data_IF_819648664289
#
_entry.id   IF_819648664289
#
_cell.length_a   1.000
_cell.length_b   1.000
_cell.length_c   1.000
_cell.angle_alpha   90.00
_cell.angle_beta   90.00
_cell.angle_gamma   90.00
#
_symmetry.space_group_name_H-M   'P 1'
#
loop_
_entity.id
_entity.type
_entity.pdbx_description
1 polymer ?
#
# COMPACT_ATOMS: atom_id res chain seq x y z
N UNK A 1 39.46 -17.77 51.61
CA UNK A 1 37.93 -17.66 50.97
C UNK A 1 38.48 -16.40 50.09
N UNK A 2 38.52 -17.49 48.64
CA UNK A 2 39.12 -16.50 47.55
C UNK A 2 38.70 -14.86 46.93
N UNK A 3 39.08 -14.00 47.23
CA UNK A 3 39.12 -12.84 46.57
C UNK A 3 38.73 -12.89 45.10
N UNK A 4 39.21 -13.76 44.07
CA UNK A 4 38.80 -14.31 43.02
C UNK A 4 37.28 -14.69 42.92
N UNK A 5 36.69 -15.21 43.54
CA UNK A 5 35.56 -15.58 43.60
C UNK A 5 34.56 -14.50 43.87
N UNK A 6 34.52 -13.96 44.72
CA UNK A 6 33.92 -12.75 45.11
C UNK A 6 33.65 -11.63 43.79
N UNK A 7 34.89 -11.75 43.57
CA UNK A 7 35.13 -10.42 41.93
C UNK A 7 33.89 -11.41 40.68
N UNK A 8 34.23 -12.32 41.06
CA UNK A 8 33.17 -13.25 39.56
C UNK A 8 31.91 -13.31 39.97
N UNK A 9 31.40 -13.29 41.33
CA UNK A 9 29.69 -12.85 41.63
C UNK A 9 29.52 -11.67 41.56
N UNK A 10 30.26 -10.50 42.13
CA UNK A 10 30.13 -9.17 41.96
C UNK A 10 29.60 -9.26 40.44
N UNK A 11 30.39 -9.68 39.75
CA UNK A 11 29.98 -8.63 37.69
C UNK A 11 28.90 -9.60 37.87
N UNK A 12 28.79 -11.00 38.19
CA UNK A 12 27.78 -11.84 37.32
C UNK A 12 26.53 -11.14 38.05
N UNK A 13 25.97 -10.50 39.39
CA UNK A 13 24.93 -10.08 39.92
C UNK A 13 25.00 -8.84 39.29
N UNK A 14 26.63 -8.25 38.88
CA UNK A 14 26.08 -6.64 37.77
C UNK A 14 25.28 -7.06 36.82
N UNK A 15 25.74 -7.78 36.00
CA UNK A 15 24.98 -7.92 34.76
C UNK A 15 23.68 -8.21 34.76
N UNK A 16 23.47 -9.36 35.83
CA UNK A 16 22.23 -9.25 35.86
C UNK A 16 20.92 -8.59 36.47
N UNK A 17 21.59 -7.28 37.27
CA UNK A 17 20.83 -6.12 37.22
C UNK A 17 20.85 -5.49 36.24
N UNK A 18 21.74 -5.15 35.81
CA UNK A 18 21.58 -4.61 33.95
C UNK A 18 20.71 -4.43 33.06
N UNK A 19 21.21 -6.43 33.22
CA UNK A 19 19.62 -6.84 32.48
C UNK A 19 18.21 -6.79 33.16
N UNK A 20 17.86 -7.06 34.09
CA UNK A 20 16.57 -6.69 34.65
C UNK A 20 16.20 -4.80 34.48
N UNK A 21 16.86 -4.15 34.30
CA UNK A 21 16.73 -2.58 34.28
C UNK A 21 16.21 -2.59 32.67
N UNK A 22 17.31 -3.33 31.66
CA UNK A 22 16.92 -3.54 30.44
C UNK A 22 15.49 -3.46 30.14
N UNK A 23 14.95 -4.89 31.01
CA UNK A 23 13.87 -5.68 30.49
C UNK A 23 12.77 -4.49 31.18
N UNK A 24 12.86 -3.90 31.78
CA UNK A 24 11.82 -2.89 32.74
C UNK A 24 11.38 -2.04 32.39
N UNK A 25 12.46 -1.28 31.48
CA UNK A 25 12.19 -0.09 30.84
C UNK A 25 12.01 -0.34 29.27
N UNK A 26 12.20 -1.26 28.63
CA UNK A 26 11.15 -2.27 27.63
C UNK A 26 10.53 -2.00 27.75
N UNK A 27 9.76 -2.84 28.50
CA UNK A 27 8.52 -3.21 29.05
C UNK A 27 7.69 -1.81 28.92
N UNK A 28 8.16 -1.00 30.20
CA UNK A 28 7.60 0.63 30.11
C UNK A 28 7.46 1.30 29.19
N UNK A 29 8.59 0.99 28.38
CA UNK A 29 7.85 1.78 26.54
C UNK A 29 7.50 1.01 25.61
N UNK A 30 7.14 -0.48 25.99
CA UNK A 30 5.87 -1.12 25.07
C UNK A 30 4.77 -0.67 25.80
N UNK A 31 4.28 -0.81 27.13
CA UNK A 31 3.27 -0.11 27.85
C UNK A 31 2.56 1.28 27.36
N UNK A 32 3.73 2.07 27.17
CA UNK A 32 3.56 3.37 26.60
C UNK A 32 3.15 3.56 25.43
N UNK A 33 3.71 2.79 24.63
CA UNK A 33 2.95 2.61 23.29
C UNK A 33 1.81 2.24 23.11
N UNK A 34 1.47 0.92 23.61
CA UNK A 34 0.15 0.41 23.49
C UNK A 34 -1.01 1.45 24.82
N UNK A 35 -1.01 2.24 25.36
CA UNK A 35 -1.74 3.12 26.06
C UNK A 35 -1.74 4.33 24.94
N UNK A 36 -1.05 4.76 24.15
CA UNK A 36 -1.05 5.76 22.80
C UNK A 36 -2.05 5.56 22.02
N UNK A 37 -1.70 3.84 21.46
CA UNK A 37 -2.40 3.76 20.26
C UNK A 37 -4.31 3.41 21.13
N UNK A 38 -4.09 2.72 22.18
CA UNK A 38 -5.46 2.78 22.74
C UNK A 38 -5.81 3.81 22.65
N UNK A 39 -5.33 5.26 23.07
CA UNK A 39 -6.25 6.90 23.24
C UNK A 39 -6.11 7.35 21.62
N UNK A 40 -5.73 7.19 20.87
CA UNK A 40 -6.04 7.25 19.62
C UNK A 40 -6.89 6.53 18.92
N UNK A 41 -7.35 5.45 19.06
CA UNK A 41 -8.28 4.62 18.82
C UNK A 41 -9.78 4.61 19.29
N UNK A 42 -9.20 5.84 20.62
CA UNK A 42 -10.59 6.23 21.33
C UNK A 42 -11.30 7.52 21.18
N UNK A 43 -10.17 8.25 20.34
CA UNK A 43 -10.60 9.66 20.09
C UNK A 43 -10.99 9.64 18.05
N UNK A 44 -10.63 8.22 17.40
CA UNK A 44 -10.90 7.99 16.25
C UNK A 44 -12.51 7.65 15.48
N UNK A 45 -12.87 7.72 16.93
CA UNK A 45 -15.01 6.60 16.47
C UNK A 45 -15.84 7.87 16.70
N UNK A 46 -15.39 8.90 16.82
CA UNK A 46 -16.55 9.89 16.22
C UNK A 46 -16.85 10.91 15.34
N UNK A 47 -16.10 10.24 14.32
CA UNK A 47 -16.57 11.53 12.80
C UNK A 47 -17.80 10.85 12.61
N UNK A 48 -19.30 11.47 12.55
CA UNK A 48 -20.35 11.52 12.06
C UNK A 48 -20.07 11.90 10.15
N UNK A 49 -20.73 10.56 9.68
CA UNK A 49 -20.83 10.48 8.28
C UNK A 49 -21.95 11.70 8.22
N UNK A 50 -22.47 13.11 8.16
CA UNK A 50 -23.07 14.01 7.56
C UNK A 50 -22.47 14.14 6.63
N UNK A 51 -22.85 13.88 5.34
CA UNK A 51 -22.76 14.11 4.07
C UNK A 51 -23.01 15.54 3.91
N UNK A 52 -22.17 16.51 3.46
CA UNK A 52 -22.58 18.20 3.03
C UNK A 52 -22.13 18.28 1.91
N UNK A 53 -22.16 18.46 0.61
CA UNK A 53 -22.06 18.88 -0.62
C UNK A 53 -21.00 20.45 0.19
N UNK A 54 -19.81 20.49 -0.61
CA UNK A 54 -19.04 21.46 -0.52
C UNK A 54 -19.63 22.33 -1.76
N UNK A 55 -20.05 23.36 -1.45
CA UNK A 55 -20.68 24.55 -2.87
C UNK A 55 -19.66 25.58 -3.42
N UNK A 56 -19.27 24.70 -4.29
CA UNK A 56 -18.58 25.61 -4.71
C UNK A 56 -19.34 26.32 -6.20
N UNK A 57 -19.26 28.09 -5.73
CA UNK A 57 -20.05 29.76 -6.19
C UNK A 57 -20.26 29.09 -7.55
N UNK A 58 -21.41 29.16 -8.00
CA UNK A 58 -21.03 29.42 -9.80
C UNK A 58 -21.58 30.78 -9.87
N UNK A 59 -20.41 31.38 -10.90
CA UNK A 59 -20.53 32.52 -11.83
C UNK A 59 -21.77 31.88 -13.02
N UNK A 60 -22.20 32.73 -12.97
CA UNK A 60 -23.18 32.32 -14.11
C UNK A 60 -23.07 32.77 -15.22
N UNK A 61 -22.74 31.67 -16.20
CA UNK A 61 -23.10 31.64 -17.52
C UNK A 61 -24.10 31.71 -18.09
N UNK A 62 -24.99 32.60 -18.50
CA UNK A 62 -26.18 32.61 -19.04
C UNK A 62 -26.24 31.91 -20.60
N UNK A 63 -26.76 30.34 -20.09
CA UNK A 63 -27.29 29.59 -21.14
C UNK A 63 -28.88 30.10 -21.96
N UNK A 64 -28.37 30.53 -23.43
CA UNK A 64 -29.53 30.43 -23.96
C UNK A 64 -30.36 28.64 -23.90
N UNK A 65 -31.62 28.94 -24.01
CA UNK A 65 -32.75 27.50 -24.17
C UNK A 65 -32.72 27.26 -25.45
N UNK A 66 -31.99 26.40 -25.95
CA UNK A 66 -32.66 25.47 -27.01
C UNK A 66 -31.69 23.92 -26.49
N UNK A 67 -33.25 22.54 -26.29
CA UNK A 67 -32.82 21.65 -26.02
C UNK A 67 -31.39 20.82 -26.11
N UNK A 68 -31.58 20.41 -24.54
CA UNK A 68 -30.37 19.60 -23.84
C UNK A 68 -31.28 18.81 -23.90
N UNK A 69 -31.29 17.65 -24.50
CA UNK A 69 -31.90 15.78 -24.28
C UNK A 69 -31.27 15.33 -23.13
N UNK A 70 -31.17 15.87 -22.09
CA UNK A 70 -31.19 14.87 -20.73
C UNK A 70 -30.52 13.19 -21.53
N UNK A 71 -29.69 12.81 -21.20
CA UNK A 71 -28.62 12.06 -21.57
C UNK A 71 -28.57 11.67 -20.06
N UNK A 72 -29.64 10.09 -19.72
CA UNK A 72 -29.12 9.90 -18.82
C UNK A 72 -27.69 9.85 -18.30
N UNK A 73 -26.98 9.99 -16.79
CA UNK A 73 -25.98 10.00 -16.50
C UNK A 73 -25.71 8.01 -16.41
N UNK A 74 -25.24 7.99 -17.62
CA UNK A 74 -24.34 6.47 -17.89
C UNK A 74 -23.87 6.02 -16.84
N UNK A 75 -24.41 5.22 -15.49
CA UNK A 75 -23.17 4.30 -14.77
C UNK A 75 -22.66 3.44 -16.12
N UNK A 76 -21.43 3.60 -15.99
CA UNK A 76 -20.48 3.03 -17.44
C UNK A 76 -20.73 1.63 -17.19
N UNK A 77 -21.35 1.14 -17.95
CA UNK A 77 -22.35 -0.75 -17.88
C UNK A 77 -21.39 -1.31 -18.93
N UNK A 78 -20.28 -1.97 -18.57
CA UNK A 78 -19.58 -2.84 -19.54
C UNK A 78 -20.31 -4.37 -20.20
N UNK A 79 -20.90 -4.41 -21.48
CA UNK A 79 -20.91 -5.52 -21.89
C UNK A 79 -19.69 -6.48 -21.97
N UNK A 80 -19.55 -7.86 -20.91
CA UNK A 80 -18.81 -8.58 -21.12
C UNK A 80 -19.66 -10.10 -21.53
N UNK A 81 -19.34 -10.36 -22.43
CA UNK A 81 -20.37 -11.88 -23.39
C UNK A 81 -21.69 -11.61 -23.06
N UNK A 82 -22.31 -10.29 -23.28
CA UNK A 82 -23.71 -10.27 -23.05
C UNK A 82 -24.03 -10.20 -21.67
N UNK A 83 -23.21 -10.16 -20.91
CA UNK A 83 -23.89 -9.71 -19.36
C UNK A 83 -23.52 -8.40 -18.67
N UNK A 84 -24.22 -7.60 -18.08
CA UNK A 84 -24.08 -6.68 -17.57
C UNK A 84 -22.95 -6.39 -16.38
N UNK A 85 -21.79 -6.05 -16.23
CA UNK A 85 -20.81 -5.70 -15.32
C UNK A 85 -21.09 -4.34 -14.33
N UNK A 86 -21.74 -4.55 -13.35
CA UNK A 86 -21.69 -3.48 -12.65
C UNK A 86 -20.11 -3.21 -12.21
N UNK A 87 -19.54 -2.23 -12.34
CA UNK A 87 -18.35 -1.81 -12.05
C UNK A 87 -17.96 -0.58 -11.07
N UNK A 88 -17.15 -0.11 -10.18
CA UNK A 88 -17.15 0.94 -9.22
C UNK A 88 -16.48 2.35 -9.95
N UNK A 89 -16.07 2.04 -11.29
CA UNK A 89 -15.78 2.82 -11.93
C UNK A 89 -13.53 2.85 -11.74
N UNK A 90 -12.77 3.56 -12.75
CA UNK A 90 -11.93 3.96 -12.26
C UNK A 90 -11.25 4.52 -11.10
N UNK A 91 -10.27 4.09 -10.45
CA UNK A 91 -10.09 5.26 -8.89
C UNK A 91 -10.03 6.52 -9.48
N UNK A 92 -10.61 7.82 -8.53
CA UNK A 92 -9.96 9.07 -9.27
C UNK A 92 -8.62 9.51 -8.78
N UNK A 93 -7.95 10.34 -9.31
CA UNK A 93 -6.68 10.32 -9.45
C UNK A 93 -5.75 9.09 -9.97
N UNK A 94 -6.09 8.25 -10.26
CA UNK A 94 -5.29 6.84 -10.65
C UNK A 94 -3.52 6.96 -10.75
N UNK A 95 -3.84 8.08 -11.80
CA UNK A 95 -2.18 8.95 -12.25
C UNK A 95 -1.51 9.26 -11.46
N UNK A 96 -1.97 9.94 -10.44
CA UNK A 96 -1.23 10.45 -9.46
C UNK A 96 -0.87 9.64 -8.05
N UNK A 97 -1.93 9.08 -8.02
CA UNK A 97 -1.93 7.84 -6.93
C UNK A 97 -0.75 6.72 -7.17
N UNK A 98 -0.68 6.33 -8.37
CA UNK A 98 0.68 5.41 -8.98
C UNK A 98 1.93 5.69 -9.07
N UNK A 99 1.55 6.87 -9.69
CA UNK A 99 2.98 7.63 -9.47
C UNK A 99 3.67 7.89 -7.85
N UNK A 100 2.75 8.41 -7.36
CA UNK A 100 2.65 8.78 -5.98
C UNK A 100 3.81 7.14 -5.16
N UNK A 101 3.11 6.21 -5.15
CA UNK A 101 3.26 5.14 -4.82
C UNK A 101 4.67 4.80 -5.35
N UNK A 102 4.62 4.54 -6.64
CA UNK A 102 6.23 4.22 -7.35
C UNK A 102 7.10 5.18 -6.79
N UNK A 103 7.02 6.36 -6.41
CA UNK A 103 8.08 7.26 -6.05
C UNK A 103 8.78 6.61 -4.12
N UNK A 104 7.17 6.34 -3.39
CA UNK A 104 6.95 5.81 -2.12
C UNK A 104 7.82 4.23 -2.30
N UNK A 105 7.70 3.86 -2.77
CA UNK A 105 8.32 2.25 -3.22
C UNK A 105 10.22 2.37 -3.44
N UNK A 106 10.49 3.23 -4.36
CA UNK A 106 11.83 3.31 -4.97
C UNK A 106 12.66 3.85 -2.79
N UNK A 107 12.37 5.05 -2.47
CA UNK A 107 12.66 5.60 -1.08
C UNK A 107 12.37 5.06 -0.36
N UNK A 108 11.42 4.05 -0.17
CA UNK A 108 11.27 3.62 1.26
C UNK A 108 11.34 2.17 1.55
N UNK A 109 11.01 1.77 0.29
CA UNK A 109 11.00 -0.08 0.56
C UNK A 109 12.20 -0.55 -1.00
N UNK A 110 12.59 -0.02 -1.61
CA UNK A 110 14.37 -0.43 -2.11
C UNK A 110 15.27 -1.39 -1.36
N UNK A 111 15.48 -1.02 -0.38
CA UNK A 111 16.12 -1.62 0.50
C UNK A 111 15.86 -2.81 1.73
N UNK A 112 14.43 -2.99 1.59
CA UNK A 112 13.91 -3.60 2.41
C UNK A 112 13.66 -5.44 1.55
N UNK A 113 13.87 -5.39 -0.34
CA UNK A 113 12.86 -5.96 -0.66
C UNK A 113 13.38 -6.08 -1.84
N UNK A 114 14.80 -5.07 -2.53
CA UNK A 114 15.30 -4.99 -3.61
C UNK A 114 16.64 -5.39 -3.17
N UNK A 115 17.42 -6.08 -4.60
CA UNK A 115 19.04 -5.84 -4.69
C UNK A 115 19.08 -4.51 -4.31
N UNK A 116 20.23 -4.08 -3.84
CA UNK A 116 21.05 -2.76 -3.68
C UNK A 116 21.42 -2.37 -5.17
N UNK A 117 20.99 -3.40 -6.10
CA UNK A 117 21.51 -3.37 -7.90
C UNK A 117 20.81 -2.93 -8.66
N UNK A 118 19.36 -2.72 -8.10
CA UNK A 118 18.55 -2.66 -9.02
C UNK A 118 18.25 -0.95 -8.96
N UNK A 119 18.39 -0.71 -10.31
CA UNK A 119 18.50 0.63 -10.86
C UNK A 119 17.06 1.56 -10.79
N UNK A 120 16.67 2.86 -10.19
CA UNK A 120 15.83 3.56 -9.69
C UNK A 120 15.24 3.74 -11.42
N UNK A 121 13.88 3.79 -11.58
CA UNK A 121 12.78 3.42 -12.23
C UNK A 121 12.21 4.59 -12.28
N UNK A 122 12.22 5.35 -13.76
CA UNK A 122 10.98 6.33 -13.83
C UNK A 122 9.63 6.18 -13.61
N UNK A 123 8.57 7.28 -12.74
CA UNK A 123 7.83 6.47 -12.29
C UNK A 123 6.77 6.91 -13.06
N UNK A 124 7.27 7.68 -14.13
CA UNK A 124 6.32 8.50 -14.73
C UNK A 124 6.03 7.56 -15.78
N UNK A 125 6.84 7.22 -16.67
CA UNK A 125 7.38 6.18 -17.61
C UNK A 125 6.39 4.73 -17.54
N UNK A 126 6.65 3.94 -16.43
CA UNK A 126 6.38 2.92 -15.63
C UNK A 126 4.48 3.17 -15.90
N UNK A 127 4.13 4.17 -15.56
CA UNK A 127 2.79 4.84 -15.43
C UNK A 127 2.53 4.77 -16.76
N UNK A 128 2.78 5.69 -17.67
CA UNK A 128 2.27 5.76 -19.51
C UNK A 128 2.57 4.33 -19.59
N UNK A 129 3.48 3.03 -19.38
CA UNK A 129 3.39 1.92 -19.66
C UNK A 129 2.22 1.25 -19.45
N UNK A 130 2.03 1.03 -17.71
CA UNK A 130 0.85 0.67 -17.30
C UNK A 130 -0.80 1.17 -18.17
N UNK A 131 -0.81 2.43 -18.62
CA UNK A 131 -2.00 3.25 -18.77
C UNK A 131 -1.95 2.60 -20.62
N UNK A 132 -0.98 2.83 -20.93
CA UNK A 132 -1.16 2.02 -22.74
C UNK A 132 -1.47 0.75 -22.47
N UNK A 133 -1.41 -0.23 -21.76
CA UNK A 133 -1.53 -1.59 -21.27
C UNK A 133 -3.26 -1.41 -21.14
N UNK A 134 -4.30 -0.56 -20.64
CA UNK A 134 -5.47 -0.43 -19.87
C UNK A 134 -6.10 0.23 -20.75
N UNK A 135 -5.85 2.05 -21.66
CA UNK A 135 -6.64 2.56 -22.11
C UNK A 135 -6.40 2.45 -23.35
N UNK A 136 -7.87 2.71 -23.99
CA UNK A 136 -8.49 2.51 -24.92
C UNK A 136 -8.94 0.92 -25.45
N UNK A 137 -8.67 -0.10 -24.58
CA UNK A 137 -8.49 -1.08 -24.77
C UNK A 137 -10.31 -1.88 -24.21
N UNK A 138 -11.10 -2.83 -25.18
CA UNK A 138 -11.86 -3.48 -24.48
C UNK A 138 -11.70 -4.33 -23.39
N UNK A 139 -12.70 -3.60 -21.49
CA UNK A 139 -12.71 -4.18 -20.63
C UNK A 139 -12.52 -5.43 -20.70
N UNK A 140 -13.13 -6.65 -21.36
CA UNK A 140 -13.51 -8.21 -21.26
C UNK A 140 -12.96 -8.41 -22.07
N UNK A 141 -11.92 -7.81 -22.88
CA UNK A 141 -10.92 -8.91 -23.58
C UNK A 141 -9.50 -8.44 -23.16
N UNK A 142 -8.95 -8.06 -22.27
CA UNK A 142 -7.65 -7.68 -21.11
C UNK A 142 -6.84 -8.99 -21.49
N UNK A 143 -5.53 -9.21 -21.58
CA UNK A 143 -4.58 -10.34 -21.82
C UNK A 143 -3.91 -10.18 -20.99
N UNK A 144 -3.19 -10.62 -20.55
CA UNK A 144 -1.82 -10.81 -19.43
C UNK A 144 -0.66 -10.04 -20.41
N UNK A 145 -0.82 -10.16 -21.65
CA UNK A 145 0.50 -9.64 -22.86
C UNK A 145 0.23 -8.16 -22.77
N UNK A 146 -1.05 -8.03 -22.54
CA UNK A 146 -1.30 -6.31 -22.94
C UNK A 146 -0.08 -5.32 -21.91
N UNK A 147 0.20 -6.16 -20.85
CA UNK A 147 0.76 -5.76 -19.56
C UNK A 147 1.86 -6.31 -19.41
N UNK A 148 2.80 -6.54 -20.92
CA UNK A 148 4.25 -7.26 -20.82
C UNK A 148 4.80 -5.93 -20.63
N UNK A 149 4.72 -5.24 -21.01
CA UNK A 149 6.26 -4.04 -21.31
C UNK A 149 6.03 -3.67 -19.78
N UNK A 150 4.57 -3.26 -19.04
CA UNK A 150 4.46 -2.62 -17.72
C UNK A 150 5.06 -3.56 -17.02
N UNK A 151 5.43 -5.07 -16.80
CA UNK A 151 5.73 -5.86 -15.83
C UNK A 151 7.46 -6.04 -16.19
N UNK A 152 7.88 -6.24 -17.54
CA UNK A 152 9.44 -6.09 -18.26
C UNK A 152 10.24 -4.72 -17.16
N UNK A 153 9.20 -3.62 -17.42
CA UNK A 153 9.82 -2.43 -16.90
C UNK A 153 10.01 -2.62 -15.37
N UNK A 154 8.73 -2.77 -14.60
CA UNK A 154 8.63 -2.66 -13.21
C UNK A 154 9.54 -3.85 -12.76
N UNK A 155 9.79 -4.37 -13.61
CA UNK A 155 10.89 -6.10 -13.14
C UNK A 155 12.04 -5.59 -12.68
N UNK A 156 12.03 -5.04 -11.51
CA UNK A 156 13.67 -5.33 -10.48
C UNK A 156 14.06 -6.39 -9.68
N UNK A 157 14.41 -7.00 -10.11
CA UNK A 157 15.03 -8.13 -8.84
C UNK A 157 14.08 -7.83 -7.33
N UNK A 158 13.26 -8.62 -7.78
CA UNK A 158 12.62 -8.64 -6.42
C UNK A 158 13.32 -10.38 -6.24
N UNK A 159 14.29 -9.87 -4.89
CA UNK A 159 15.05 -11.28 -4.44
C UNK A 159 13.60 -12.36 -3.86
N UNK A 160 12.25 -12.64 -4.16
CA UNK A 160 11.62 -13.87 -3.38
C UNK A 160 11.87 -14.66 -3.23
N UNK A 161 13.24 -15.32 -3.43
CA UNK A 161 13.14 -16.89 -3.21
C UNK A 161 13.36 -17.26 -2.09
N UNK A 162 12.72 -17.86 -1.55
CA UNK A 162 12.12 -18.69 -0.29
C UNK A 162 11.64 -17.82 0.53
N UNK A 163 11.04 -16.52 0.21
CA UNK A 163 10.25 -15.67 0.85
C UNK A 163 9.07 -15.02 0.09
N UNK A 164 8.54 -15.81 -0.91
CA UNK A 164 6.97 -15.53 -1.29
C UNK A 164 6.28 -15.96 -0.04
N UNK A 165 5.42 -15.01 -0.24
CA UNK A 165 4.17 -15.20 0.83
C UNK A 165 2.88 -15.39 0.02
N UNK A 166 2.29 -16.29 -0.92
CA UNK A 166 0.88 -15.96 -1.21
C UNK A 166 -0.31 -15.95 0.23
N UNK A 167 -1.23 -15.39 -0.38
CA UNK A 167 -2.41 -15.83 0.13
C UNK A 167 -3.63 -15.59 -0.89
N UNK A 168 -4.48 -16.10 0.07
CA UNK A 168 -6.46 -16.15 -0.54
C UNK A 168 -7.05 -15.59 -0.02
N UNK A 169 -8.28 -14.97 0.19
CA UNK A 169 -9.44 -14.72 1.51
C UNK A 169 -8.28 -14.22 2.72
N UNK A 170 -6.82 -13.92 2.74
CA UNK A 170 -6.37 -13.75 4.14
C UNK A 170 -5.24 -12.18 3.40
N UNK A 171 -6.09 -11.81 3.12
CA UNK A 171 -5.30 -9.81 2.74
C UNK A 171 -4.63 -9.41 3.74
N UNK A 172 -5.37 -9.20 4.85
CA UNK A 172 -4.62 -8.24 6.20
C UNK A 172 -3.40 -9.42 7.00
N UNK A 173 -4.19 -10.63 7.04
CA UNK A 173 -3.25 -11.53 7.96
C UNK A 173 -2.28 -11.64 7.28
N UNK A 174 -1.85 -12.20 6.00
CA UNK A 174 -0.87 -12.21 5.24
C UNK A 174 0.11 -10.87 5.05
N UNK A 175 -0.28 -9.79 5.23
CA UNK A 175 0.26 -8.27 4.80
C UNK A 175 0.87 -8.28 6.63
N UNK A 176 0.14 -8.25 7.45
CA UNK A 176 0.32 -8.13 8.67
C UNK A 176 1.59 -8.85 9.22
N UNK A 177 1.57 -10.64 8.30
CA UNK A 177 2.71 -11.72 8.63
C UNK A 177 3.66 -10.83 8.17
N UNK A 178 3.74 -10.41 6.86
CA UNK A 178 5.23 -10.26 5.88
C UNK A 178 5.72 -8.66 6.47
N UNK A 179 5.25 -7.87 7.14
CA UNK A 179 5.06 -6.92 8.13
C UNK A 179 5.59 -7.36 9.07
N UNK A 180 6.04 -8.34 9.61
CA UNK A 180 6.28 -7.78 11.43
C UNK A 180 7.65 -8.88 11.28
N UNK A 181 8.49 -8.70 10.43
CA UNK A 181 9.86 -8.71 10.49
C UNK A 181 10.13 -10.29 9.86
N UNK A 182 9.21 -11.03 9.44
CA UNK A 182 9.59 -12.25 9.13
C UNK A 182 10.16 -11.76 7.45
N UNK A 183 10.33 -10.71 6.87
CA UNK A 183 10.73 -10.73 5.89
C UNK A 183 10.77 -11.66 4.83
N UNK A 184 8.76 -12.30 4.86
CA UNK A 184 8.36 -12.55 3.46
C UNK A 184 8.05 -11.19 2.35
N UNK A 185 7.26 -11.63 1.43
CA UNK A 185 7.23 -10.74 0.42
C UNK A 185 5.77 -11.62 -0.28
N UNK A 186 5.02 -10.48 -0.27
CA UNK A 186 3.55 -10.52 -0.98
C UNK A 186 3.60 -9.96 -2.06
N UNK A 187 2.93 -10.19 -3.11
CA UNK A 187 2.95 -9.99 -4.50
C UNK A 187 2.73 -8.72 -4.47
N UNK A 188 1.94 -7.47 -3.51
CA UNK A 188 1.35 -6.35 -3.08
C UNK A 188 3.18 -5.62 -2.32
N UNK A 189 3.92 -6.57 -1.75
CA UNK A 189 5.26 -5.55 -1.75
C UNK A 189 6.50 -5.80 -3.18
N UNK A 190 5.85 -6.14 -4.24
CA UNK A 190 6.75 -6.02 -5.48
C UNK A 190 6.17 -4.75 -6.29
N UNK A 191 7.32 -3.52 -6.75
CA UNK A 191 6.65 -2.74 -7.59
C UNK A 191 5.58 -2.55 -7.91
N UNK A 192 5.12 -3.45 -8.80
CA UNK A 192 4.28 -3.34 -10.28
C UNK A 192 3.21 -3.16 -9.58
N UNK A 193 3.06 -4.58 -8.49
CA UNK A 193 1.33 -5.07 -7.18
C UNK A 193 1.26 -3.38 -6.58
N UNK A 194 2.36 -2.79 -5.63
CA UNK A 194 2.75 -1.98 -4.96
C UNK A 194 1.62 -0.49 -5.71
N UNK A 195 1.84 -0.26 -6.79
CA UNK A 195 1.70 0.74 -7.54
C UNK A 195 0.42 0.49 -7.38
N UNK A 196 -0.56 -0.31 -7.88
CA UNK A 196 -1.91 -1.09 -8.19
C UNK A 196 -2.51 -1.40 -7.27
N UNK A 197 -2.15 -1.51 -5.81
CA UNK A 197 -2.64 -2.38 -4.93
C UNK A 197 -4.27 -1.24 -4.35
N UNK A 198 -5.30 -2.12 -4.48
CA UNK A 198 -6.09 -1.47 -3.55
C UNK A 198 -6.94 -0.74 -4.86
N UNK A 199 -6.74 -0.61 -6.21
CA UNK A 199 -6.87 0.26 -7.29
C UNK A 199 -7.89 -0.80 -7.72
N UNK A 200 -9.18 0.32 -8.61
CA UNK A 200 -9.85 -0.01 -10.29
C UNK A 200 -9.15 0.44 -11.12
N UNK A 201 -9.23 0.37 -12.41
CA UNK A 201 -9.43 1.10 -13.57
C UNK A 201 -9.91 0.48 -14.85
#
# INVERSE_FOLDING_TARGET
MNIFILRKFLLVLFFLVLMTINVKSSIKLVKRQSSNIRLERSNSHSINRDDQPVRFSSQTLKKNKNEIKLIPKQNSVNLCNGSYIKTNGTTCGLKEIMIGRCNEYQYLKRGLYLSNTTQIKNCSKLYELFESAARYKPYCNMNMSTYESYFQYALADVNAINRSLFWSGTYTLAHDYSNRGFNYITLEDTLAAAMADGLSW
#
